data_IF_677176081472
#
_entry.id   IF_677176081472
#
_cell.length_a   1.000
_cell.length_b   1.000
_cell.length_c   1.000
_cell.angle_alpha   90.00
_cell.angle_beta   90.00
_cell.angle_gamma   90.00
#
_symmetry.space_group_name_H-M   'P 1'
#
loop_
_entity.id
_entity.type
_entity.pdbx_description
1 polymer ?
#
# COMPACT_ATOMS: atom_id res chain seq x y z
N UNK A 1 17.32 -37.96 3.32
CA UNK A 1 17.68 -36.55 2.28
C UNK A 1 17.20 -35.18 3.18
N UNK A 2 18.15 -34.32 3.05
CA UNK A 2 18.29 -33.15 3.97
C UNK A 2 17.75 -32.03 2.66
N UNK A 3 16.79 -31.86 3.00
CA UNK A 3 16.39 -30.78 2.52
C UNK A 3 16.36 -28.96 2.67
N UNK A 4 16.93 -28.82 2.14
CA UNK A 4 17.58 -26.90 2.61
C UNK A 4 16.69 -26.10 1.88
N UNK A 5 16.27 -24.94 2.57
CA UNK A 5 15.27 -24.06 1.88
C UNK A 5 16.16 -22.94 1.08
N UNK A 6 15.82 -22.36 0.06
CA UNK A 6 16.26 -22.03 -1.10
C UNK A 6 15.91 -20.51 -1.12
N UNK A 7 16.71 -19.00 -0.82
CA UNK A 7 15.46 -18.20 -0.82
C UNK A 7 15.39 -18.04 -2.72
N UNK A 8 14.19 -17.40 -2.68
CA UNK A 8 13.71 -17.04 -4.25
C UNK A 8 14.85 -16.38 -5.05
N UNK A 9 15.35 -15.11 -4.80
CA UNK A 9 16.18 -14.54 -5.40
C UNK A 9 17.54 -14.65 -5.92
N UNK A 10 17.70 -16.42 -5.39
CA UNK A 10 19.20 -16.96 -6.03
C UNK A 10 18.46 -18.17 -6.94
N UNK A 11 17.09 -18.09 -6.68
CA UNK A 11 16.50 -19.04 -7.93
C UNK A 11 16.19 -19.06 -9.21
N UNK A 12 16.82 -19.52 -10.23
CA UNK A 12 16.33 -19.37 -11.73
C UNK A 12 15.64 -20.15 -12.14
N UNK A 13 14.56 -19.62 -12.95
CA UNK A 13 13.77 -20.87 -14.01
C UNK A 13 14.06 -21.22 -15.33
N UNK A 14 14.87 -21.73 -16.26
CA UNK A 14 15.09 -22.33 -17.26
C UNK A 14 14.40 -23.23 -18.12
N UNK A 15 13.60 -22.76 -18.87
CA UNK A 15 12.66 -23.33 -19.83
C UNK A 15 13.47 -24.26 -20.74
N UNK A 16 13.46 -25.97 -20.52
CA UNK A 16 14.17 -27.01 -21.53
C UNK A 16 12.92 -27.41 -22.07
N UNK A 17 12.90 -27.08 -24.01
CA UNK A 17 12.05 -28.05 -24.66
C UNK A 17 10.46 -27.97 -23.72
N UNK A 18 9.46 -29.36 -23.72
CA UNK A 18 8.35 -28.65 -22.46
C UNK A 18 8.60 -28.69 -21.04
N UNK A 19 9.48 -28.84 -20.47
CA UNK A 19 9.25 -28.47 -19.34
C UNK A 19 10.36 -27.10 -18.36
N UNK A 20 11.28 -27.63 -17.87
CA UNK A 20 12.18 -26.56 -17.19
C UNK A 20 13.46 -26.99 -16.25
N UNK A 21 14.41 -26.32 -16.03
CA UNK A 21 15.53 -26.88 -15.03
C UNK A 21 15.97 -25.36 -14.10
N UNK A 22 15.94 -26.04 -12.85
CA UNK A 22 16.06 -25.10 -11.62
C UNK A 22 17.23 -24.93 -11.37
N UNK A 23 18.22 -23.35 -11.39
CA UNK A 23 19.16 -23.14 -11.31
C UNK A 23 19.07 -22.43 -10.34
N UNK A 24 20.05 -22.76 -8.86
CA UNK A 24 20.61 -22.83 -7.76
C UNK A 24 21.78 -22.32 -7.52
N UNK A 25 22.58 -20.81 -7.56
CA UNK A 25 23.82 -21.19 -7.28
C UNK A 25 24.62 -21.68 -7.86
N UNK A 26 24.73 -21.60 -9.69
CA UNK A 26 25.76 -22.13 -10.28
C UNK A 26 25.16 -23.60 -10.49
N UNK A 27 24.50 -24.27 -9.96
CA UNK A 27 23.84 -26.02 -10.08
C UNK A 27 22.72 -26.00 -10.84
N UNK A 28 22.58 -26.77 -11.58
CA UNK A 28 21.32 -26.98 -12.28
C UNK A 28 20.64 -28.25 -12.07
N UNK A 29 19.24 -28.01 -11.48
CA UNK A 29 18.62 -29.29 -11.02
C UNK A 29 17.25 -29.44 -11.92
N UNK A 30 16.82 -30.88 -11.89
CA UNK A 30 15.91 -31.46 -12.66
C UNK A 30 14.57 -30.82 -11.73
N UNK A 31 13.35 -31.07 -12.08
CA UNK A 31 12.04 -30.57 -11.59
C UNK A 31 12.01 -31.54 -10.66
N UNK A 32 12.10 -33.08 -10.47
CA UNK A 32 12.16 -34.03 -9.60
C UNK A 32 13.18 -34.04 -8.01
N UNK A 33 14.62 -33.08 -8.67
CA UNK A 33 15.17 -33.27 -7.49
C UNK A 33 14.62 -31.60 -7.22
N UNK A 34 13.31 -31.28 -6.86
CA UNK A 34 13.32 -29.82 -5.89
C UNK A 34 11.60 -29.89 -5.54
N UNK A 35 11.66 -29.78 -4.46
CA UNK A 35 10.28 -29.39 -4.05
C UNK A 35 9.99 -27.82 -4.14
N UNK A 36 8.72 -27.94 -5.16
CA UNK A 36 8.80 -26.69 -5.47
C UNK A 36 7.36 -26.09 -5.66
N UNK A 37 6.41 -25.24 -4.87
CA UNK A 37 5.36 -24.86 -5.00
C UNK A 37 4.94 -23.29 -6.06
N UNK A 38 4.42 -24.18 -6.89
CA UNK A 38 4.09 -22.94 -7.89
C UNK A 38 2.41 -22.20 -7.52
N UNK A 39 2.14 -21.17 -6.72
CA UNK A 39 1.23 -20.11 -6.51
C UNK A 39 0.63 -19.96 -8.02
N UNK A 40 -0.43 -19.81 -7.85
CA UNK A 40 -0.87 -18.63 -9.42
C UNK A 40 -0.54 -18.98 -10.51
N UNK A 41 -0.22 -20.29 -10.87
CA UNK A 41 1.02 -20.61 -12.26
C UNK A 41 0.07 -19.86 -13.54
N UNK A 42 1.50 -19.55 -14.09
CA UNK A 42 1.18 -18.78 -15.53
C UNK A 42 1.05 -19.88 -16.07
N UNK A 43 -0.25 -18.74 -17.24
CA UNK A 43 -1.07 -20.04 -18.12
C UNK A 43 0.32 -20.69 -19.11
N UNK A 44 1.42 -19.40 -19.78
CA UNK A 44 2.19 -20.07 -20.82
C UNK A 44 3.27 -21.24 -20.06
N UNK A 45 3.25 -20.34 -18.49
CA UNK A 45 4.58 -21.44 -18.25
C UNK A 45 3.87 -21.92 -16.55
N UNK A 46 3.71 -22.75 -16.36
CA UNK A 46 2.88 -23.31 -15.25
C UNK A 46 3.74 -23.76 -13.70
N UNK A 47 4.73 -23.84 -14.23
CA UNK A 47 5.64 -24.41 -13.13
C UNK A 47 6.23 -22.70 -12.41
N UNK A 48 5.76 -21.76 -13.07
CA UNK A 48 6.30 -20.39 -12.74
C UNK A 48 5.08 -19.76 -12.15
N UNK A 49 5.20 -19.33 -10.92
CA UNK A 49 3.79 -18.56 -10.18
C UNK A 49 4.00 -17.29 -10.66
N UNK A 50 2.95 -16.40 -10.47
CA UNK A 50 2.96 -15.22 -11.04
C UNK A 50 2.57 -14.54 -10.02
N UNK A 51 3.39 -13.63 -9.28
CA UNK A 51 3.19 -12.47 -8.28
C UNK A 51 2.00 -11.14 -8.52
N UNK A 52 2.04 -10.98 -7.42
CA UNK A 52 0.56 -10.11 -7.38
C UNK A 52 1.67 -8.12 -7.68
N UNK A 53 2.79 -8.05 -7.86
CA UNK A 53 3.62 -7.11 -7.91
C UNK A 53 2.90 -6.04 -8.79
N UNK A 54 2.96 -6.24 -9.84
CA UNK A 54 1.88 -5.05 -11.08
C UNK A 54 1.09 -4.83 -10.86
N UNK A 55 0.00 -5.80 -10.25
CA UNK A 55 -1.71 -5.21 -9.48
C UNK A 55 -1.27 -4.88 -8.49
N UNK A 56 -0.21 -5.05 -7.67
CA UNK A 56 -0.53 -4.07 -6.12
C UNK A 56 0.10 -2.80 -6.64
N UNK A 57 1.06 -2.38 -7.67
CA UNK A 57 1.70 -0.84 -7.82
C UNK A 57 1.08 0.00 -7.58
N UNK A 58 -0.11 -0.22 -8.62
CA UNK A 58 -1.20 1.50 -8.43
C UNK A 58 -1.60 1.41 -7.01
N UNK A 59 -2.39 0.54 -6.25
CA UNK A 59 -2.80 0.61 -4.98
C UNK A 59 -1.72 1.51 -3.90
N UNK A 60 -0.18 0.42 -3.67
CA UNK A 60 0.52 0.76 -3.38
C UNK A 60 0.68 2.38 -3.41
N UNK A 61 0.81 2.96 -4.66
CA UNK A 61 1.22 4.15 -5.09
C UNK A 61 0.47 5.00 -4.64
N UNK A 62 -1.15 4.75 -4.30
CA UNK A 62 -2.80 5.66 -4.16
C UNK A 62 -2.16 5.61 -2.52
N UNK A 63 -2.09 4.97 -2.25
CA UNK A 63 -1.89 4.41 -0.42
C UNK A 63 -0.42 5.18 0.20
N UNK A 64 0.53 5.63 -0.67
CA UNK A 64 1.59 6.02 -0.42
C UNK A 64 1.16 7.74 -0.12
N UNK A 65 0.60 8.02 -1.53
CA UNK A 65 0.20 9.48 -2.09
C UNK A 65 -0.98 10.09 -0.70
N UNK A 66 -1.69 8.98 -0.59
CA UNK A 66 -3.00 9.20 0.41
C UNK A 66 -1.94 9.60 1.81
N UNK A 67 -1.51 8.76 2.34
CA UNK A 67 -0.54 9.21 3.71
C UNK A 67 0.45 10.52 3.61
N UNK A 68 0.82 10.87 2.43
CA UNK A 68 1.96 12.12 2.20
C UNK A 68 0.88 13.19 1.94
N UNK A 69 -0.39 13.05 1.50
CA UNK A 69 -1.20 14.12 1.90
C UNK A 69 -1.59 14.35 3.50
N UNK A 70 -2.28 13.47 3.84
CA UNK A 70 -3.00 13.50 5.53
C UNK A 70 -1.58 14.07 5.95
N UNK A 71 -0.21 13.49 5.97
CA UNK A 71 0.37 14.18 6.36
C UNK A 71 1.21 15.34 6.61
N UNK A 72 1.37 16.21 5.55
CA UNK A 72 1.76 17.08 5.51
C UNK A 72 -0.11 18.61 5.64
N UNK A 73 -1.17 17.69 5.58
CA UNK A 73 -2.54 18.43 6.33
C UNK A 73 -2.27 18.79 7.37
N UNK A 74 -1.69 17.34 8.31
CA UNK A 74 -0.88 17.40 9.54
C UNK A 74 -0.32 18.19 10.69
N UNK A 75 1.03 18.47 9.54
CA UNK A 75 1.93 19.24 9.74
C UNK A 75 1.57 20.79 9.68
N UNK A 76 0.51 21.26 8.33
CA UNK A 76 0.15 22.36 8.31
C UNK A 76 -0.95 22.89 8.54
N UNK A 77 -1.37 22.68 9.85
CA UNK A 77 -2.91 22.80 10.33
C UNK A 77 -3.56 24.09 10.18
N UNK A 78 -2.45 25.44 9.76
CA UNK A 78 -2.59 26.83 9.57
C UNK A 78 -3.93 26.78 8.35
N UNK A 79 -4.79 27.99 8.76
CA UNK A 79 -5.54 28.17 8.16
C UNK A 79 -4.79 29.19 7.07
N UNK A 80 -5.06 28.87 5.79
CA UNK A 80 -4.76 30.14 5.02
C UNK A 80 -5.57 31.23 5.14
N UNK A 81 -5.10 32.04 5.53
CA UNK A 81 -5.67 33.85 5.52
C UNK A 81 -4.96 34.74 4.37
N UNK A 82 -6.23 35.00 3.85
CA UNK A 82 -5.96 36.21 3.43
C UNK A 82 -6.01 37.42 4.09
N UNK A 83 -5.33 38.51 4.28
CA UNK A 83 -5.23 39.37 4.49
C UNK A 83 -4.75 40.75 3.68
N UNK A 84 -6.14 41.12 3.62
CA UNK A 84 -6.84 42.62 2.14
C UNK A 84 -6.47 43.95 3.31
N UNK A 85 -5.71 44.34 2.55
CA UNK A 85 -4.60 45.81 3.11
C UNK A 85 -5.04 46.54 2.44
N UNK A 86 -6.53 47.57 2.75
CA UNK A 86 -6.86 48.58 1.76
C UNK A 86 -5.79 50.12 2.21
N UNK A 87 -5.15 50.32 1.02
CA UNK A 87 -4.02 51.41 0.84
C UNK A 87 -2.66 50.72 0.41
N UNK A 88 -2.41 51.76 -0.87
CA UNK A 88 -1.21 51.83 -1.21
C UNK A 88 -0.23 52.48 -0.30
N UNK A 89 0.41 51.22 0.44
CA UNK A 89 1.29 52.01 1.13
C UNK A 89 2.84 50.91 0.45
N UNK A 90 3.69 52.37 0.75
CA UNK A 90 5.16 52.00 -0.19
C UNK A 90 5.57 50.97 0.06
N UNK A 91 5.35 50.26 1.41
CA UNK A 91 5.40 49.04 2.13
C UNK A 91 5.08 47.49 1.55
N UNK A 92 3.98 47.81 0.86
CA UNK A 92 3.29 46.85 0.50
C UNK A 92 4.05 46.15 -0.94
N UNK A 93 4.60 47.20 -1.74
CA UNK A 93 5.20 47.16 -2.71
C UNK A 93 6.32 46.26 -3.04
N UNK A 94 6.91 46.09 -1.96
CA UNK A 94 9.00 45.57 -1.83
C UNK A 94 8.13 44.06 -1.29
N UNK A 95 9.14 42.78 -1.15
CA UNK A 95 9.18 41.81 -0.83
C UNK A 95 9.33 41.58 0.88
N UNK A 96 10.32 42.69 1.17
CA UNK A 96 10.88 42.85 2.79
C UNK A 96 9.30 43.61 3.45
N UNK A 97 8.58 44.69 2.70
CA UNK A 97 7.50 45.48 3.06
C UNK A 97 6.20 44.53 3.76
N UNK A 98 6.28 43.67 3.05
CA UNK A 98 4.85 42.68 2.84
C UNK A 98 5.70 41.58 4.13
N UNK A 99 6.95 41.21 4.21
CA UNK A 99 7.46 40.36 5.54
C UNK A 99 6.78 40.58 6.63
N UNK A 100 8.02 42.08 6.59
CA UNK A 100 7.41 42.89 8.17
C UNK A 100 5.89 42.43 8.51
N UNK A 101 5.14 43.42 7.81
CA UNK A 101 3.47 43.26 8.08
C UNK A 101 3.32 42.08 8.50
N UNK A 102 3.76 40.76 8.04
CA UNK A 102 3.55 39.41 8.10
C UNK A 102 3.63 38.89 9.40
N UNK A 103 5.27 39.63 9.62
CA UNK A 103 6.10 39.36 10.71
C UNK A 103 5.05 40.51 12.12
N UNK A 104 4.90 41.34 11.82
CA UNK A 104 4.07 42.04 13.06
C UNK A 104 2.84 42.04 13.13
N UNK A 105 2.25 41.06 12.43
CA UNK A 105 0.73 40.68 12.77
C UNK A 105 0.54 39.64 12.72
N UNK A 106 1.10 38.91 12.23
CA UNK A 106 0.69 36.94 12.43
C UNK A 106 1.93 36.07 12.86
N UNK A 107 2.75 36.48 12.78
CA UNK A 107 3.85 36.08 14.26
C UNK A 107 3.38 35.33 15.13
N UNK A 108 2.64 36.79 15.88
CA UNK A 108 2.09 36.93 17.32
C UNK A 108 1.17 35.15 17.31
N UNK A 109 0.44 34.99 16.47
CA UNK A 109 -0.80 34.38 16.14
C UNK A 109 -0.28 32.72 16.77
N UNK A 110 0.91 32.16 16.53
CA UNK A 110 1.46 31.08 16.71
C UNK A 110 1.53 30.87 18.13
N UNK A 111 1.31 31.63 19.10
CA UNK A 111 1.36 31.70 20.79
C UNK A 111 -0.09 31.52 20.98
N UNK A 112 -1.45 31.44 20.55
CA UNK A 112 -2.63 31.58 20.88
C UNK A 112 -2.66 32.72 21.33
N UNK A 113 -2.30 33.60 21.17
CA UNK A 113 -2.70 35.22 21.57
C UNK A 113 -3.75 35.90 20.32
N UNK A 114 -4.79 36.68 20.65
CA UNK A 114 -5.74 37.28 19.85
C UNK A 114 -4.95 38.33 19.23
N UNK A 115 -5.39 38.15 17.69
CA UNK A 115 -5.18 39.36 16.78
C UNK A 115 -5.95 40.52 17.06
N UNK A 116 -4.82 41.96 16.96
CA UNK A 116 -5.25 42.59 17.16
C UNK A 116 -4.91 43.72 16.09
N UNK A 117 -5.84 43.73 15.05
CA UNK A 117 -5.57 44.30 13.76
C UNK A 117 -6.43 46.23 13.92
N UNK A 118 -6.12 46.73 12.97
CA UNK A 118 -6.53 47.60 12.94
C UNK A 118 -8.17 48.10 12.02
N UNK A 119 -9.24 47.52 12.67
CA UNK A 119 -10.44 47.56 11.73
C UNK A 119 -10.35 48.19 10.60
N UNK A 120 -10.01 49.31 9.97
CA UNK A 120 -10.08 50.47 9.22
C UNK A 120 -9.10 50.15 7.95
N UNK A 121 -8.09 49.46 8.11
CA UNK A 121 -6.83 49.52 7.23
C UNK A 121 -6.84 47.72 6.73
N UNK A 122 -7.53 46.76 7.80
CA UNK A 122 -7.05 45.12 6.89
C UNK A 122 -8.55 44.93 7.01
N UNK A 123 -8.76 43.89 6.12
CA UNK A 123 -10.22 42.90 6.01
C UNK A 123 -9.38 41.09 6.41
N UNK A 124 -9.84 40.92 6.97
CA UNK A 124 -9.34 39.50 7.01
C UNK A 124 -9.92 38.64 6.49
N UNK A 125 -9.88 37.70 5.72
CA UNK A 125 -10.61 36.69 5.62
C UNK A 125 -9.93 35.14 5.54
N UNK A 126 -10.66 34.55 6.65
CA UNK A 126 -10.33 33.39 6.32
C UNK A 126 -10.80 32.15 5.34
N UNK A 127 -9.91 31.44 5.02
CA UNK A 127 -9.96 30.09 4.25
C UNK A 127 -10.18 29.23 4.73
N UNK A 128 -11.26 28.47 5.35
CA UNK A 128 -11.40 27.16 5.54
C UNK A 128 -10.24 26.39 5.05
N UNK A 129 -9.42 25.72 5.36
CA UNK A 129 -8.73 24.53 5.32
C UNK A 129 -9.54 23.92 5.13
N UNK A 130 -9.16 22.89 3.56
CA UNK A 130 -9.62 21.29 3.36
C UNK A 130 -9.26 20.20 4.72
N UNK A 131 -10.65 19.90 5.24
CA UNK A 131 -10.63 18.95 6.18
C UNK A 131 -10.03 17.60 5.85
N UNK A 132 -9.27 16.56 6.64
CA UNK A 132 -9.36 14.66 6.10
C UNK A 132 -10.63 14.87 5.24
N UNK A 133 -11.69 14.69 6.16
CA UNK A 133 -13.10 14.79 5.70
C UNK A 133 -13.61 15.33 4.39
N UNK A 134 -13.37 16.02 3.93
CA UNK A 134 -13.55 16.90 3.13
C UNK A 134 -12.95 16.35 1.61
N UNK A 135 -11.64 15.73 1.86
CA UNK A 135 -10.79 15.43 1.30
C UNK A 135 -11.50 13.74 0.75
N UNK A 136 -12.16 13.40 1.49
CA UNK A 136 -12.25 11.63 1.60
C UNK A 136 -11.71 11.02 1.62
N UNK A 137 -10.47 10.88 2.89
CA UNK A 137 -9.30 10.35 3.06
C UNK A 137 -9.58 8.78 3.58
N UNK A 138 -9.78 8.87 4.57
CA UNK A 138 -10.29 7.80 5.29
C UNK A 138 -11.29 6.98 4.09
N UNK A 139 -12.38 7.17 3.53
CA UNK A 139 -12.95 6.78 2.90
C UNK A 139 -11.47 5.87 1.61
N UNK A 140 -11.06 6.73 1.07
CA UNK A 140 -9.86 6.22 -0.15
C UNK A 140 -9.21 5.54 0.45
N UNK A 141 -8.85 5.62 1.72
CA UNK A 141 -7.80 4.48 2.05
C UNK A 141 -8.43 3.06 2.29
N UNK A 142 -9.71 3.00 2.62
CA UNK A 142 -10.68 2.31 2.94
C UNK A 142 -10.79 0.97 1.71
N UNK A 143 -10.67 2.12 0.75
CA UNK A 143 -11.14 1.16 -0.41
C UNK A 143 -10.37 0.82 -1.18
N UNK A 144 -8.95 1.09 -1.17
CA UNK A 144 -7.24 0.49 -1.50
C UNK A 144 -7.12 -0.67 -0.37
N UNK A 145 -7.62 -0.88 1.04
CA UNK A 145 -7.04 -2.05 1.71
C UNK A 145 -8.06 -2.82 1.05
N UNK A 146 -9.64 -2.31 0.75
CA UNK A 146 -10.39 -3.42 0.34
C UNK A 146 -9.90 -4.12 -1.15
N UNK A 147 -9.23 -3.40 -2.59
CA UNK A 147 -8.92 -3.68 -3.42
C UNK A 147 -7.72 -4.78 -3.35
N UNK A 148 -6.40 -4.01 -1.83
CA UNK A 148 -5.79 -4.96 -1.82
C UNK A 148 -5.75 -6.38 -1.29
N UNK A 149 -7.08 -6.85 -0.53
CA UNK A 149 -7.75 -7.52 -0.16
C UNK A 149 -8.45 -8.37 -1.08
N UNK A 150 -8.70 -7.72 -2.14
CA UNK A 150 -9.82 -8.60 -3.47
C UNK A 150 -8.46 -9.18 -4.57
N UNK A 151 -7.53 -8.61 -3.84
CA UNK A 151 -6.41 -8.84 -5.19
C UNK A 151 -5.83 -10.41 -4.50
N UNK A 152 -5.90 -10.41 -3.19
CA UNK A 152 -4.98 -11.81 -2.40
C UNK A 152 -6.12 -12.38 -2.29
N UNK A 153 -7.45 -12.44 -2.59
CA UNK A 153 -8.97 -13.28 -2.27
C UNK A 153 -9.37 -13.33 -0.83
N UNK A 154 -8.52 -12.17 -0.11
CA UNK A 154 -8.97 -12.33 2.05
C UNK A 154 -10.13 -11.78 1.88
N UNK A 155 -11.02 -12.18 2.77
CA UNK A 155 -12.06 -11.17 3.28
C UNK A 155 -10.97 -9.68 3.70
N UNK A 156 -11.80 -8.51 3.73
CA UNK A 156 -11.45 -7.59 4.29
C UNK A 156 -11.55 -7.19 5.36
N UNK A 157 -11.95 -7.90 6.35
CA UNK A 157 -11.80 -7.67 7.83
C UNK A 157 -10.28 -8.18 7.94
N UNK A 158 -9.99 -9.28 7.27
CA UNK A 158 -8.91 -9.63 7.63
C UNK A 158 -7.30 -8.49 7.68
N UNK A 159 -7.71 -7.60 6.68
CA UNK A 159 -6.96 -5.99 6.75
C UNK A 159 -7.41 -4.86 7.43
N UNK A 160 -8.67 -5.45 8.38
CA UNK A 160 -8.83 -4.58 9.26
C UNK A 160 -9.91 -3.30 8.48
N UNK A 161 -10.81 -3.65 7.82
CA UNK A 161 -11.77 -3.36 7.02
C UNK A 161 -13.57 -4.14 7.08
N UNK A 162 -14.21 -2.96 7.80
CA UNK A 162 -15.46 -3.77 7.94
C UNK A 162 -15.49 -5.06 9.21
N UNK A 163 -16.30 -5.46 9.24
CA UNK A 163 -16.91 -6.51 10.52
C UNK A 163 -16.13 -7.45 9.98
N UNK A 164 -16.05 -9.05 11.34
CA UNK A 164 -16.01 -10.24 11.15
C UNK A 164 -17.32 -11.04 10.77
N UNK A 165 -17.53 -11.59 9.55
CA UNK A 165 -18.53 -12.23 8.56
C UNK A 165 -18.13 -14.18 8.60
N UNK A 166 -18.51 -14.87 9.57
CA UNK A 166 -18.13 -15.72 9.48
C UNK A 166 -18.49 -16.60 7.97
N UNK A 167 -19.40 -16.40 7.42
CA UNK A 167 -19.62 -16.98 6.38
C UNK A 167 -18.48 -16.31 5.37
N UNK A 168 -18.26 -15.06 5.23
CA UNK A 168 -16.67 -14.57 4.40
C UNK A 168 -15.69 -15.52 4.74
N UNK A 169 -15.44 -15.93 5.98
CA UNK A 169 -14.57 -16.45 6.53
C UNK A 169 -14.48 -18.20 6.03
N UNK A 170 -15.35 -18.19 6.44
CA UNK A 170 -15.66 -19.71 5.96
C UNK A 170 -14.90 -20.27 4.50
N UNK A 171 -16.02 -19.46 3.87
CA UNK A 171 -15.88 -19.01 1.77
C UNK A 171 -14.18 -19.23 1.49
N UNK A 172 -13.78 -18.17 2.22
CA UNK A 172 -12.19 -17.91 2.57
C UNK A 172 -11.49 -19.12 2.70
N UNK A 173 -11.97 -19.79 3.94
CA UNK A 173 -10.88 -20.81 3.99
C UNK A 173 -11.36 -22.09 3.44
N UNK A 174 -12.16 -22.36 2.71
CA UNK A 174 -12.80 -23.64 1.36
C UNK A 174 -12.23 -23.09 0.43
N UNK A 175 -12.22 -21.97 -0.30
CA UNK A 175 -11.97 -21.87 -1.42
C UNK A 175 -10.64 -20.92 -1.89
N UNK A 176 -9.62 -20.67 -0.89
CA UNK A 176 -8.51 -19.83 -0.95
C UNK A 176 -7.16 -20.97 -0.46
N UNK A 177 -7.87 -21.31 0.67
CA UNK A 177 -7.00 -21.71 1.39
C UNK A 177 -6.66 -23.01 1.41
N UNK A 178 -8.23 -23.73 0.99
CA UNK A 178 -7.97 -25.16 1.17
C UNK A 178 -7.04 -25.50 -0.47
N UNK A 179 -7.06 -24.25 -1.30
CA UNK A 179 -6.58 -24.24 -2.90
C UNK A 179 -5.26 -24.57 -2.84
N UNK A 180 -4.54 -23.48 -1.76
CA UNK A 180 -3.13 -23.44 -0.91
C UNK A 180 -2.56 -25.06 -0.51
N UNK A 181 -3.27 -25.15 0.52
CA UNK A 181 -3.22 -26.47 0.79
C UNK A 181 -3.35 -27.62 0.09
N UNK A 182 -4.13 -28.19 -1.01
CA UNK A 182 -3.86 -29.16 -2.16
C UNK A 182 -2.63 -29.09 -3.30
N UNK A 183 -2.22 -27.99 -2.78
CA UNK A 183 -1.32 -27.34 -4.15
C UNK A 183 0.44 -28.19 -2.96
N UNK A 184 0.00 -27.84 -1.69
CA UNK A 184 1.81 -28.20 -0.90
C UNK A 184 0.95 -29.93 -1.00
N UNK A 185 0.10 -30.26 -0.42
CA UNK A 185 0.53 -31.63 -0.21
C UNK A 185 0.00 -32.05 -1.68
N UNK A 186 -0.36 -31.81 -2.71
CA UNK A 186 -0.07 -32.44 -4.17
C UNK A 186 1.46 -32.97 -4.28
N UNK A 187 1.84 -31.86 -4.16
CA UNK A 187 3.83 -31.23 -4.38
C UNK A 187 4.60 -32.17 -3.21
N UNK A 188 3.85 -32.09 -2.12
CA UNK A 188 4.71 -33.35 -1.10
C UNK A 188 4.46 -34.58 -1.34
N UNK A 189 3.53 -35.11 -2.08
CA UNK A 189 3.45 -36.03 -2.08
C UNK A 189 4.11 -36.71 -3.15
N UNK A 190 3.80 -35.73 -4.06
CA UNK A 190 4.80 -36.36 -5.68
C UNK A 190 6.02 -36.45 -5.56
N UNK A 191 6.55 -35.15 -4.32
CA UNK A 191 8.30 -35.43 -4.28
C UNK A 191 8.92 -36.16 -3.22
N UNK A 192 8.47 -36.75 -2.41
CA UNK A 192 8.47 -37.46 -0.70
C UNK A 192 7.88 -38.90 -1.36
N UNK A 193 6.90 -39.25 -1.71
CA UNK A 193 6.22 -40.80 -1.58
C UNK A 193 6.38 -41.28 -2.82
N UNK A 194 7.15 -42.45 -2.92
CA UNK A 194 7.44 -43.36 -3.51
C UNK A 194 6.15 -44.13 -3.88
N UNK A 195 5.14 -44.07 -2.97
CA UNK A 195 3.98 -45.04 -3.07
C UNK A 195 2.48 -44.82 -3.78
N UNK A 196 2.58 -44.62 -4.89
CA UNK A 196 1.08 -44.04 -5.12
C UNK A 196 -0.24 -44.12 -4.21
N UNK A 197 -0.45 -45.35 -3.30
CA UNK A 197 -1.28 -45.50 -2.18
C UNK A 197 -1.05 -44.72 -0.94
N UNK A 198 0.11 -44.30 -0.69
CA UNK A 198 0.26 -42.83 0.21
C UNK A 198 -0.07 -41.62 -0.38
N UNK A 199 -0.60 -40.65 0.77
CA UNK A 199 -0.21 -39.26 0.29
C UNK A 199 -0.64 -38.45 1.70
N UNK A 200 0.17 -37.51 1.81
CA UNK A 200 -0.06 -36.73 2.97
C UNK A 200 -1.60 -35.65 2.83
N UNK A 201 -2.05 -35.58 3.91
CA UNK A 201 -3.53 -35.27 4.41
C UNK A 201 -3.41 -33.58 4.89
#
# INVERSE_FOLDING_TARGET
MVSRPVPPSRVTFVPEGRGYRVNVGGASFAPDEVIHFALNPDPEYPWRGMGYEVALFDVVRSIRQTQATRQALMESPKPSIIVKVDGFSEDMQSPEGRARIADKYISDSENGRPWIIPAESMKIEQIKPLTLSDLAIDKSLELDKRSIAAMFGVPPFLVGVGEFKAEEFNWFVANRLMRVARVIEQTLTRALLLSPARYFR
#
